data_IF_678462199615
#
_entry.id   IF_678462199615
#
_cell.length_a   1.000
_cell.length_b   1.000
_cell.length_c   1.000
_cell.angle_alpha   90.00
_cell.angle_beta   90.00
_cell.angle_gamma   90.00
#
_symmetry.space_group_name_H-M   'P 1'
#
loop_
_entity.id
_entity.type
_entity.pdbx_description
1 polymer ?
#
# COMPACT_ATOMS: atom_id res chain seq x y z
N UNK A 1 4.59 26.61 15.54
CA UNK A 1 3.16 25.90 14.96
C UNK A 1 3.20 25.82 13.14
N UNK A 2 3.85 25.08 12.86
CA UNK A 2 3.60 25.20 11.06
C UNK A 2 1.93 24.65 10.86
N UNK A 3 0.82 25.38 10.03
CA UNK A 3 -0.19 24.95 10.19
C UNK A 3 0.40 24.23 8.60
N UNK A 4 0.24 22.83 8.77
CA UNK A 4 0.09 21.65 7.80
C UNK A 4 -1.33 22.16 7.35
N UNK A 5 -2.03 23.18 6.41
CA UNK A 5 -2.57 23.58 5.54
C UNK A 5 -3.34 22.45 4.61
N UNK A 6 -3.81 21.00 5.11
CA UNK A 6 -4.28 19.75 4.13
C UNK A 6 -4.76 20.56 2.72
N UNK A 7 -3.94 20.46 1.60
CA UNK A 7 -4.28 21.13 0.52
C UNK A 7 -4.83 19.88 -0.09
N UNK A 8 -6.15 19.44 0.28
CA UNK A 8 -7.13 18.53 -0.38
C UNK A 8 -7.33 18.76 -1.73
N UNK A 9 -6.23 18.60 -2.51
CA UNK A 9 -5.53 18.64 -3.86
C UNK A 9 -6.02 17.23 -3.95
N UNK A 10 -7.10 17.34 -4.67
CA UNK A 10 -7.70 15.93 -5.54
C UNK A 10 -6.46 15.04 -6.36
N UNK A 11 -6.00 14.72 -4.99
CA UNK A 11 -5.83 13.08 -5.03
C UNK A 11 -7.02 12.33 -4.84
N UNK A 12 -7.59 11.60 -6.10
CA UNK A 12 -8.35 11.13 -6.04
C UNK A 12 -8.55 9.57 -4.73
N UNK A 13 -9.67 9.72 -3.83
CA UNK A 13 -9.17 8.54 -2.92
C UNK A 13 -9.08 7.05 -3.03
N UNK A 14 -9.05 6.76 -3.63
CA UNK A 14 -9.62 5.44 -4.40
C UNK A 14 -7.88 5.09 -5.30
N UNK A 15 -7.75 3.75 -4.98
CA UNK A 15 -6.64 3.21 -5.29
C UNK A 15 -7.34 2.51 -6.73
N UNK A 16 -6.35 2.14 -7.46
CA UNK A 16 -6.46 1.71 -9.04
C UNK A 16 -6.91 0.26 -8.94
N UNK A 17 -5.74 -0.39 -8.23
CA UNK A 17 -5.83 -2.05 -7.64
C UNK A 17 -6.89 -2.28 -6.69
N UNK A 18 -7.65 -2.11 -6.97
CA UNK A 18 -9.19 -2.94 -5.99
C UNK A 18 -8.66 -4.89 -6.30
N UNK A 19 -8.64 -4.77 -4.64
CA UNK A 19 -8.54 -6.70 -4.25
C UNK A 19 -9.12 -7.10 -3.17
N UNK A 20 -9.95 -7.85 -3.16
CA UNK A 20 -10.57 -7.88 -1.96
C UNK A 20 -9.79 -8.03 -1.07
N UNK A 21 -10.22 -7.36 0.66
CA UNK A 21 -8.89 -6.96 1.64
C UNK A 21 -9.87 -6.41 2.60
N UNK A 22 -9.77 -6.53 3.96
CA UNK A 22 -10.46 -5.65 5.33
C UNK A 22 -9.73 -4.56 5.16
N UNK A 23 -8.82 -4.19 4.45
CA UNK A 23 -7.79 -2.76 4.57
C UNK A 23 -8.94 -1.94 3.19
N UNK A 24 -9.82 -2.38 2.86
CA UNK A 24 -10.59 -1.23 1.67
C UNK A 24 -10.78 -0.08 2.17
N UNK A 25 -11.78 0.04 3.20
CA UNK A 25 -12.04 1.42 4.23
C UNK A 25 -11.21 2.12 4.74
N UNK A 26 -9.62 1.64 4.22
CA UNK A 26 -8.79 2.57 5.06
C UNK A 26 -7.91 2.97 3.87
N UNK A 27 -8.19 3.14 2.41
CA UNK A 27 -7.60 3.85 1.52
C UNK A 27 -7.04 5.02 2.13
N UNK A 28 -8.43 5.44 2.17
CA UNK A 28 -8.22 7.00 2.06
C UNK A 28 -7.21 7.35 3.70
N UNK A 29 -7.01 6.43 4.66
CA UNK A 29 -5.83 6.74 5.48
C UNK A 29 -4.36 6.67 5.01
N UNK A 30 -4.82 5.59 4.03
CA UNK A 30 -3.02 5.65 3.29
C UNK A 30 -2.47 7.27 2.24
N UNK A 31 -3.58 7.46 2.05
CA UNK A 31 -3.62 8.32 0.91
C UNK A 31 -3.29 10.16 2.16
N UNK A 32 -4.09 10.22 3.06
CA UNK A 32 -4.16 11.32 4.13
C UNK A 32 -2.24 10.51 5.03
N UNK A 33 -2.27 9.77 5.67
CA UNK A 33 -0.68 9.50 5.80
C UNK A 33 0.37 10.02 4.99
N UNK A 34 0.58 9.84 3.56
CA UNK A 34 1.43 9.55 2.69
C UNK A 34 1.37 10.98 2.42
N UNK A 35 0.45 12.11 2.33
CA UNK A 35 0.35 13.52 2.44
C UNK A 35 0.69 14.18 3.22
N UNK A 36 0.44 13.76 4.38
CA UNK A 36 0.93 14.74 5.82
C UNK A 36 2.37 14.28 6.45
N UNK A 37 2.50 13.10 6.40
CA UNK A 37 3.95 13.27 6.46
C UNK A 37 5.01 12.52 5.69
N UNK A 38 5.15 12.46 4.31
CA UNK A 38 5.69 12.47 3.15
C UNK A 38 6.08 11.07 3.96
N UNK A 39 6.16 9.75 4.29
CA UNK A 39 7.51 8.41 4.68
C UNK A 39 8.02 8.52 3.56
N UNK A 40 9.55 8.22 4.07
CA UNK A 40 10.30 7.89 3.30
C UNK A 40 10.66 6.37 2.97
N UNK A 41 10.12 5.55 4.21
CA UNK A 41 9.94 3.85 4.53
C UNK A 41 8.48 4.04 5.29
N UNK A 42 7.53 2.77 4.42
CA UNK A 42 6.63 2.48 4.85
C UNK A 42 7.01 0.51 4.79
N UNK A 43 6.82 -0.21 6.64
CA UNK A 43 6.59 -1.34 6.52
C UNK A 43 5.54 -1.48 6.82
N UNK A 44 4.99 -2.43 5.71
CA UNK A 44 3.67 -3.11 6.11
C UNK A 44 3.83 -5.02 6.67
N UNK A 45 3.34 -5.21 7.99
CA UNK A 45 3.17 -5.90 8.46
C UNK A 45 0.98 -6.93 8.20
N UNK A 46 1.64 -8.00 7.47
CA UNK A 46 0.01 -8.60 6.94
C UNK A 46 -0.33 -8.57 5.51
N UNK A 47 0.69 -8.53 4.42
CA UNK A 47 0.19 -7.81 3.22
C UNK A 47 -0.96 -8.22 2.55
N UNK A 48 -0.83 -9.84 2.90
CA UNK A 48 -2.27 -10.79 2.58
C UNK A 48 -2.18 -10.71 0.65
N UNK A 49 -3.47 -10.42 0.03
CA UNK A 49 -3.43 -10.04 -1.02
C UNK A 49 -2.71 -8.52 -1.28
N UNK A 50 -2.36 -7.66 -1.08
CA UNK A 50 -1.51 -6.81 -1.13
C UNK A 50 -2.13 -5.31 -1.26
N UNK A 51 -3.57 -5.47 -1.37
CA UNK A 51 -3.88 -3.98 -1.05
C UNK A 51 -3.38 -2.68 -0.64
N UNK A 52 -3.49 -2.52 0.88
CA UNK A 52 -2.70 -1.63 1.18
C UNK A 52 -1.66 -1.34 1.01
N UNK A 53 -0.68 -1.87 0.72
CA UNK A 53 0.87 -1.75 0.20
C UNK A 53 0.58 -0.83 -1.45
N UNK A 54 0.18 -1.52 -2.02
CA UNK A 54 -0.19 -0.53 -3.36
C UNK A 54 -1.18 0.45 -3.15
N UNK A 55 -1.80 0.83 -2.16
CA UNK A 55 -2.24 1.75 -2.10
C UNK A 55 -1.49 3.12 -1.53
N UNK A 56 -0.66 2.60 -0.98
CA UNK A 56 0.81 3.25 -0.33
C UNK A 56 1.56 3.71 -1.30
N UNK A 57 1.34 2.90 -2.36
CA UNK A 57 2.59 2.89 -3.41
C UNK A 57 2.44 4.10 -4.20
N UNK A 58 0.63 3.88 -4.84
CA UNK A 58 -0.47 4.29 -5.72
C UNK A 58 -0.26 6.05 -5.31
N UNK A 59 -0.39 6.13 -3.77
CA UNK A 59 -0.53 7.60 -3.32
C UNK A 59 0.54 7.98 -3.62
N UNK A 60 1.68 7.19 -3.14
CA UNK A 60 3.35 8.26 -3.25
C UNK A 60 3.80 8.12 -4.57
N UNK A 61 3.27 7.60 -6.13
CA UNK A 61 2.91 8.02 -6.86
C UNK A 61 2.43 9.31 -7.61
N UNK A 62 1.54 9.65 -7.68
CA UNK A 62 0.40 10.52 -7.34
C UNK A 62 0.87 11.67 -6.62
N UNK A 63 1.54 11.99 -5.57
CA UNK A 63 2.42 12.69 -4.50
C UNK A 63 4.05 13.28 -5.31
N UNK A 64 4.35 12.59 -5.81
CA UNK A 64 5.54 12.34 -6.79
C UNK A 64 6.72 11.94 -5.53
N UNK A 65 6.57 10.84 -5.31
CA UNK A 65 7.13 10.35 -4.11
C UNK A 65 8.37 9.19 -4.27
N UNK A 66 9.27 9.35 -3.80
CA UNK A 66 9.82 8.01 -4.48
C UNK A 66 10.71 7.04 -2.96
N UNK A 67 9.19 6.48 -2.37
CA UNK A 67 9.26 5.84 -0.89
C UNK A 67 10.09 4.50 -1.43
N UNK A 68 10.24 3.56 -0.11
CA UNK A 68 10.61 2.51 0.15
C UNK A 68 9.62 1.84 0.58
N UNK A 69 9.08 0.58 0.00
CA UNK A 69 7.79 0.35 0.47
C UNK A 69 7.75 -1.02 1.29
N UNK A 70 8.10 -1.89 1.98
CA UNK A 70 8.18 -3.51 2.67
C UNK A 70 6.59 -4.18 2.92
N UNK A 71 6.92 -4.83 1.87
CA UNK A 71 5.23 -5.59 2.14
C UNK A 71 5.87 -6.92 2.91
N UNK A 72 6.06 -7.19 4.15
CA UNK A 72 6.21 -8.48 5.14
C UNK A 72 4.86 -8.79 5.33
N UNK A 73 4.89 -10.66 4.84
CA UNK A 73 3.98 -11.27 5.32
C UNK A 73 4.62 -12.85 4.92
N UNK A 74 4.16 -13.71 5.91
CA UNK A 74 4.48 -14.99 5.84
C UNK A 74 4.18 -15.82 4.90
N UNK A 75 3.25 -15.67 3.54
CA UNK A 75 2.70 -16.07 2.72
C UNK A 75 1.68 -17.31 3.02
N UNK A 76 1.31 -17.36 4.06
CA UNK A 76 0.97 -18.81 4.36
C UNK A 76 -0.60 -18.26 5.24
N UNK A 77 -1.02 -16.77 5.64
CA UNK A 77 -1.82 -16.84 6.38
C UNK A 77 -1.92 -17.32 7.77
N UNK A 78 -3.13 -17.10 8.26
CA UNK A 78 -3.26 -17.41 9.67
C UNK A 78 -4.43 -17.51 10.44
N UNK A 79 -4.77 -17.92 11.14
CA UNK A 79 -6.21 -18.00 12.04
C UNK A 79 -7.14 -16.77 12.10
N UNK A 80 -6.74 -15.46 11.29
CA UNK A 80 -7.37 -14.36 11.48
C UNK A 80 -7.46 -14.32 9.70
N UNK A 81 -6.84 -14.15 9.49
CA UNK A 81 -6.87 -13.94 7.89
C UNK A 81 -7.24 -15.24 7.05
N UNK A 82 -7.50 -16.37 7.99
CA UNK A 82 -7.52 -17.57 7.04
C UNK A 82 -5.59 -17.87 6.28
N UNK A 83 -5.88 -19.45 6.05
CA UNK A 83 -4.52 -19.84 5.35
C UNK A 83 -5.01 -19.84 3.85
N UNK A 84 -3.83 -19.38 3.36
CA UNK A 84 -4.28 -19.02 1.54
C UNK A 84 -2.40 -20.27 1.07
N UNK A 85 -2.57 -20.21 -0.44
CA UNK A 85 -1.06 -20.93 -0.79
C UNK A 85 0.09 -19.60 -1.67
N UNK A 86 0.69 -19.91 -1.44
CA UNK A 86 1.87 -19.36 -2.85
C UNK A 86 1.49 -18.38 -4.03
N UNK A 87 0.31 -18.96 -4.58
CA UNK A 87 -0.26 -18.88 -5.47
C UNK A 87 -0.59 -16.82 -4.88
N UNK A 88 -0.90 -16.51 -3.52
CA UNK A 88 -0.95 -14.89 -3.55
C UNK A 88 0.12 -14.13 -3.14
N UNK A 89 1.36 -14.84 -2.59
CA UNK A 89 3.07 -14.37 -3.07
C UNK A 89 3.27 -13.96 -4.55
N UNK A 90 2.70 -15.00 -5.27
CA UNK A 90 3.17 -14.88 -6.90
C UNK A 90 2.13 -13.09 -7.56
N UNK A 91 1.09 -13.45 -7.03
CA UNK A 91 0.59 -12.44 -7.88
C UNK A 91 0.90 -10.84 -7.29
N UNK A 92 0.96 -10.77 -5.81
CA UNK A 92 1.69 -9.70 -4.97
C UNK A 92 3.05 -9.35 -5.56
N UNK A 93 3.92 -10.08 -5.73
CA UNK A 93 4.99 -10.01 -6.45
C UNK A 93 5.28 -9.65 -7.97
N UNK A 94 3.97 -10.34 -9.01
CA UNK A 94 3.82 -9.78 -10.24
C UNK A 94 3.26 -8.33 -10.52
N UNK A 95 2.52 -7.83 -9.52
CA UNK A 95 1.90 -6.60 -9.64
C UNK A 95 3.13 -5.55 -8.86
N UNK A 96 3.38 -6.10 -7.64
CA UNK A 96 4.80 -5.09 -7.75
C UNK A 96 5.92 -5.05 -8.69
N UNK A 97 6.43 -6.00 -9.56
CA UNK A 97 7.26 -5.51 -10.47
C UNK A 97 6.89 -4.59 -11.40
N UNK A 98 5.38 -4.96 -11.65
CA UNK A 98 4.84 -4.59 -12.91
C UNK A 98 4.00 -3.08 -12.83
N UNK A 99 3.63 -2.64 -12.16
CA UNK A 99 3.60 -1.63 -11.27
C UNK A 99 4.53 -0.46 -10.37
N UNK A 100 5.04 -1.37 -9.63
CA UNK A 100 5.65 -0.80 -8.44
C UNK A 100 7.25 -0.61 -7.96
N UNK A 101 8.30 -1.65 -9.52
CA UNK A 101 9.43 -2.16 -9.54
C UNK A 101 10.27 -1.41 -8.55
N UNK A 102 10.01 0.09 -8.46
CA UNK A 102 11.28 0.66 -7.55
C UNK A 102 10.97 1.33 -6.30
N UNK A 103 9.60 0.78 -5.80
CA UNK A 103 9.14 1.28 -4.34
C UNK A 103 9.13 -0.17 -3.37
N UNK A 104 8.27 -1.25 -3.80
CA UNK A 104 7.60 -2.33 -3.48
C UNK A 104 8.75 -3.27 -3.44
N UNK A 105 8.58 -3.97 -2.12
CA UNK A 105 9.43 -4.96 -2.07
C UNK A 105 8.84 -6.00 -0.87
N UNK A 106 8.93 -7.03 -1.39
CA UNK A 106 8.37 -8.39 -0.88
C UNK A 106 9.58 -9.24 0.28
#
# INVERSE_FOLDING_TARGET
>A
FHSVALRVGRVLLAPSHFMESAWLSHAPFAAWLREAHRPRTVVELGTHRGFSIFAFAEFAQRLGLSPVLQALDTWKGDDQAGFYGEAVYDTVQVIAQQHFPDSVRL
#
